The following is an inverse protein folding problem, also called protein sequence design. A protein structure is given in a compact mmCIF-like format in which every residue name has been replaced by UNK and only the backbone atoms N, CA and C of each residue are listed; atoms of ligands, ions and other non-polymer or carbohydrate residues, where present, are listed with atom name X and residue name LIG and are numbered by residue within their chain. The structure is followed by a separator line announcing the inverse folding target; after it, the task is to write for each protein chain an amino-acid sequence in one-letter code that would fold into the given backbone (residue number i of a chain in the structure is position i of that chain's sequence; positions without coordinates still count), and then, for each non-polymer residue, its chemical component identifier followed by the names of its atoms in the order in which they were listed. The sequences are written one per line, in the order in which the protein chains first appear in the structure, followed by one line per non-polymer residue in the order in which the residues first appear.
data_IF_876477121529
#
_entry.id   IF_876477121529
#
_cell.length_a   1.000
_cell.length_b   1.000
_cell.length_c   1.000
_cell.angle_alpha   90.00
_cell.angle_beta   90.00
_cell.angle_gamma   90.00
#
_symmetry.space_group_name_H-M   'P 1'
#
loop_
_entity.id
_entity.type
_entity.pdbx_description
1 polymer ?
#
# COMPACT_ATOMS: atom_id res chain seq x y z
N UNK A 1 -2.76 -13.05 -14.56
CA UNK A 1 -1.95 -12.03 -15.04
C UNK A 1 -0.34 -12.36 -15.12
N UNK A 2 0.03 -14.24 -15.16
CA UNK A 2 1.01 -14.71 -15.33
C UNK A 2 1.95 -14.46 -17.17
N UNK A 3 1.12 -14.29 -17.99
CA UNK A 3 1.60 -13.43 -18.79
C UNK A 3 1.77 -12.20 -19.33
N UNK A 4 1.63 -11.77 -18.23
CA UNK A 4 1.73 -10.42 -18.41
C UNK A 4 3.56 -9.86 -17.40
N UNK A 5 3.86 -10.79 -16.44
CA UNK A 5 4.73 -10.96 -16.10
C UNK A 5 6.07 -11.30 -16.50
N UNK A 6 5.65 -12.23 -16.90
CA UNK A 6 6.30 -13.29 -18.19
C UNK A 6 7.25 -11.92 -19.38
N UNK A 7 6.49 -11.38 -19.58
CA UNK A 7 6.60 -10.37 -20.95
C UNK A 7 7.38 -9.07 -20.46
N UNK A 8 7.55 -9.07 -18.92
CA UNK A 8 8.55 -7.86 -18.49
C UNK A 8 10.15 -8.11 -18.75
N UNK A 9 10.40 -9.73 -18.56
CA UNK A 9 11.23 -10.16 -18.73
C UNK A 9 11.81 -10.56 -20.25
N UNK A 10 11.15 -10.32 -20.93
CA UNK A 10 11.09 -10.28 -22.54
C UNK A 10 11.19 -11.97 -22.66
N UNK A 11 10.33 -12.50 -21.72
CA UNK A 11 9.88 -14.14 -21.89
C UNK A 11 8.23 -14.35 -21.73
N UNK A 12 7.73 -16.00 -21.93
CA UNK A 12 6.93 -16.68 -21.90
C UNK A 12 6.24 -17.35 -21.02
N UNK A 13 5.31 -18.24 -21.39
CA UNK A 13 5.37 -19.16 -20.14
C UNK A 13 5.53 -20.78 -20.63
N UNK A 14 6.14 -20.70 -21.89
CA UNK A 14 7.44 -21.74 -21.91
C UNK A 14 8.23 -22.03 -21.23
N UNK A 15 9.16 -20.81 -21.13
CA UNK A 15 10.24 -20.04 -20.90
C UNK A 15 10.72 -19.83 -19.54
N UNK A 16 9.28 -19.74 -19.00
CA UNK A 16 8.98 -19.36 -17.18
C UNK A 16 8.26 -20.56 -16.68
N UNK A 17 8.51 -21.33 -15.34
CA UNK A 17 7.52 -21.95 -14.57
C UNK A 17 6.86 -21.33 -14.18
N UNK A 18 5.09 -21.37 -13.62
CA UNK A 18 4.78 -20.87 -12.71
C UNK A 18 5.26 -20.20 -11.35
N UNK A 19 6.33 -21.60 -10.71
CA UNK A 19 7.19 -20.79 -9.83
C UNK A 19 7.86 -19.82 -9.73
N UNK A 20 8.67 -19.65 -10.56
CA UNK A 20 9.53 -18.44 -11.72
C UNK A 20 8.63 -17.51 -11.57
N UNK A 21 7.34 -17.19 -11.76
CA UNK A 21 6.27 -15.86 -12.33
C UNK A 21 6.26 -16.19 -10.70
N UNK A 22 5.88 -16.50 -9.56
CA UNK A 22 5.39 -16.46 -8.31
C UNK A 22 6.74 -15.52 -7.32
N UNK A 23 7.78 -16.44 -7.65
CA UNK A 23 8.62 -16.21 -7.36
C UNK A 23 9.36 -14.25 -7.73
N UNK A 24 8.94 -14.30 -8.82
CA UNK A 24 9.12 -12.42 -9.99
C UNK A 24 8.40 -12.15 -8.92
N UNK A 25 6.49 -12.10 -9.02
CA UNK A 25 5.76 -11.71 -8.35
C UNK A 25 5.86 -10.55 -6.95
N UNK A 26 6.58 -11.98 -6.25
CA UNK A 26 6.70 -11.76 -4.72
C UNK A 26 7.98 -10.45 -4.55
N UNK A 27 9.27 -11.05 -5.71
CA UNK A 27 9.99 -9.58 -5.54
C UNK A 27 9.39 -8.51 -5.78
N UNK A 28 8.66 -8.47 -6.75
CA UNK A 28 7.97 -7.26 -7.48
C UNK A 28 7.25 -6.36 -6.04
N UNK A 29 6.61 -7.24 -5.60
CA UNK A 29 6.00 -6.88 -4.05
C UNK A 29 6.76 -6.25 -3.32
N UNK A 30 7.87 -6.90 -2.80
CA UNK A 30 8.96 -6.55 -2.22
C UNK A 30 9.43 -5.36 -2.28
N UNK A 31 9.43 -5.42 -3.63
CA UNK A 31 10.08 -3.76 -4.19
C UNK A 31 9.55 -2.43 -3.88
N UNK A 32 7.89 -3.12 -4.31
CA UNK A 32 6.60 -2.01 -3.88
C UNK A 32 6.43 -1.48 -2.63
N UNK A 33 7.04 -2.49 -1.50
CA UNK A 33 6.91 -2.40 -0.08
C UNK A 33 8.46 -1.34 -0.02
N UNK A 34 9.42 -1.79 -0.28
CA UNK A 34 10.71 -0.90 -0.41
C UNK A 34 10.67 0.95 -1.02
N UNK A 35 9.73 0.82 -1.94
CA UNK A 35 9.59 2.07 -2.59
C UNK A 35 8.60 2.68 -1.75
N UNK A 36 7.44 2.37 -1.01
CA UNK A 36 6.76 3.19 -0.19
C UNK A 36 7.45 3.71 0.77
N UNK A 37 8.35 2.60 1.66
CA UNK A 37 9.20 2.78 2.57
C UNK A 37 10.30 4.17 2.52
N UNK A 38 10.67 4.20 1.33
CA UNK A 38 11.56 5.17 1.43
C UNK A 38 10.88 6.31 0.71
N UNK A 39 9.76 6.97 0.92
CA UNK A 39 8.93 7.84 0.85
C UNK A 39 8.51 8.06 2.24
N UNK A 40 8.38 7.47 2.75
CA UNK A 40 7.86 7.35 4.45
C UNK A 40 9.00 8.22 4.61
N UNK A 41 9.97 7.21 5.17
CA UNK A 41 10.83 7.71 5.38
C UNK A 41 11.50 9.19 5.15
N UNK A 42 11.74 9.78 3.99
CA UNK A 42 11.74 11.12 3.83
C UNK A 42 10.60 12.17 4.53
N UNK A 43 9.38 11.47 4.36
CA UNK A 43 8.78 12.82 5.50
C UNK A 43 8.16 13.00 6.86
N UNK A 44 8.41 11.63 7.32
CA UNK A 44 8.69 11.37 8.75
C UNK A 44 10.24 11.69 9.37
N UNK A 45 11.11 11.51 9.02
CA UNK A 45 12.29 12.36 9.16
C UNK A 45 12.50 13.70 9.15
N UNK A 46 11.98 14.60 8.22
CA UNK A 46 11.75 16.08 7.63
C UNK A 46 10.82 16.28 8.78
N UNK A 47 9.13 15.85 9.20
CA UNK A 47 8.34 16.28 9.98
C UNK A 47 8.31 15.40 11.66
N UNK A 48 9.13 15.01 12.00
CA UNK A 48 9.52 14.56 13.09
C UNK A 48 8.05 13.89 13.62
N UNK A 49 7.57 12.98 12.65
CA UNK A 49 6.32 12.05 12.92
C UNK A 49 6.32 10.52 13.15
N UNK A 50 5.75 9.96 14.30
CA UNK A 50 6.22 8.56 14.02
C UNK A 50 4.86 7.79 13.69
N UNK A 51 3.77 8.56 13.79
CA UNK A 51 2.64 7.74 13.43
C UNK A 51 2.16 7.54 11.61
N UNK A 52 1.67 6.57 11.25
CA UNK A 52 1.35 6.33 10.10
C UNK A 52 -0.22 6.15 10.05
N UNK A 53 -1.20 6.44 9.34
CA UNK A 53 -2.58 6.05 9.43
C UNK A 53 -2.64 5.54 7.51
N UNK A 54 -2.94 4.54 7.74
CA UNK A 54 -3.20 3.55 6.35
C UNK A 54 -5.03 3.27 5.86
N UNK A 55 -4.59 3.62 4.99
CA UNK A 55 -6.33 3.78 4.11
C UNK A 55 -6.37 3.19 2.73
N UNK A 56 -7.28 2.97 1.64
CA UNK A 56 -7.45 2.50 0.47
C UNK A 56 -7.07 1.49 0.43
N UNK A 57 -6.84 0.56 -0.88
CA UNK A 57 -6.69 -0.74 -1.14
C UNK A 57 -5.49 -1.34 -0.87
N UNK A 58 -4.56 -0.68 -0.65
CA UNK A 58 -3.19 -0.95 -0.42
C UNK A 58 -2.31 -0.82 0.88
N UNK A 59 -3.61 -0.63 1.87
CA UNK A 59 -3.64 -0.36 3.62
C UNK A 59 -2.95 -1.39 3.78
N UNK A 60 -3.35 -2.71 4.17
CA UNK A 60 -3.27 -3.77 4.48
C UNK A 60 -1.79 -4.68 4.10
N UNK A 61 -1.59 -4.19 2.59
CA UNK A 61 -0.59 -4.88 1.77
C UNK A 61 0.38 -4.31 1.17
N UNK A 62 0.48 -3.06 1.42
CA UNK A 62 1.61 -2.39 0.91
C UNK A 62 1.82 -1.12 1.64
N UNK A 63 1.03 0.01 2.12
CA UNK A 63 1.10 0.73 3.12
C UNK A 63 1.75 0.25 4.84
N UNK A 64 0.93 -0.50 5.27
CA UNK A 64 1.34 -1.24 6.49
C UNK A 64 2.59 -1.46 7.02
N UNK A 65 2.81 -2.72 5.62
CA UNK A 65 4.43 -3.27 5.78
C UNK A 65 5.32 -2.39 5.97
N UNK A 66 5.23 -1.33 4.95
CA UNK A 66 6.29 -0.31 4.45
C UNK A 66 6.48 0.34 5.53
N UNK A 67 5.95 1.32 6.70
CA UNK A 67 5.81 1.90 7.60
C UNK A 67 6.39 0.51 9.07
N UNK A 68 5.87 -0.37 8.86
CA UNK A 68 6.46 -1.11 9.87
C UNK A 68 7.98 -1.75 9.45
N UNK A 69 8.44 -2.01 8.09
CA UNK A 69 10.00 -2.11 7.75
C UNK A 69 10.77 -0.74 8.55
N UNK A 70 10.17 0.39 8.67
CA UNK A 70 10.27 1.59 9.34
C UNK A 70 10.57 1.60 10.96
N UNK A 71 9.97 0.30 11.92
CA UNK A 71 9.22 0.45 13.03
C UNK A 71 8.35 1.72 12.85
N UNK A 72 7.66 2.45 12.79
CA UNK A 72 6.89 3.46 12.73
C UNK A 72 5.22 3.06 13.16
N UNK A 73 4.99 3.94 13.94
CA UNK A 73 3.55 2.85 14.66
C UNK A 73 3.20 3.54 13.67
N UNK A 74 1.76 2.22 13.81
CA UNK A 74 0.43 2.24 12.51
C UNK A 74 -0.85 2.30 12.85
N UNK A 75 -1.71 2.76 12.56
CA UNK A 75 -2.86 2.55 12.26
C UNK A 75 -3.84 2.43 10.92
N UNK A 76 -5.17 1.63 10.86
CA UNK A 76 -5.72 1.28 9.66
C UNK A 76 -7.45 2.40 9.65
N UNK A 77 -6.89 2.76 8.98
CA UNK A 77 -8.81 3.69 9.15
C UNK A 77 -9.75 2.23 8.44
N UNK A 78 -9.09 1.30 8.61
CA UNK A 78 -9.95 -0.10 8.15
C UNK A 78 -10.80 -0.39 9.55
N UNK A 79 -10.14 0.14 11.19
CA UNK A 79 -10.28 -0.19 12.53
C UNK A 79 -11.75 0.03 12.45
N UNK A 80 -11.97 1.66 11.94
CA UNK A 80 -13.26 2.64 12.46
C UNK A 80 -14.15 2.43 10.85
N UNK A 81 -14.01 2.11 9.56
CA UNK A 81 -14.43 1.96 8.62
C UNK A 81 -14.59 0.84 7.55
N UNK A 82 -15.40 0.27 7.35
CA UNK A 82 -15.62 -0.84 6.21
C UNK A 82 -13.89 -0.44 4.84
N UNK A 83 -13.91 -1.78 4.56
CA UNK A 83 -12.91 -1.84 3.33
C UNK A 83 -13.17 -0.95 2.33
N UNK A 84 -14.64 -0.68 1.72
CA UNK A 84 -15.31 -0.38 0.50
C UNK A 84 -15.00 0.98 1.04
N UNK A 85 -15.48 1.70 2.40
CA UNK A 85 -15.25 2.76 2.57
C UNK A 85 -13.73 3.50 2.82
N UNK A 86 -12.76 2.41 3.16
CA UNK A 86 -11.47 2.59 2.71
C UNK A 86 -10.85 3.35 1.86
N UNK A 87 -11.07 2.86 0.72
CA UNK A 87 -11.02 3.30 -1.01
C UNK A 87 -11.59 3.85 -1.30
N UNK A 88 -12.69 4.50 -0.32
CA UNK A 88 -13.26 6.17 -0.54
C UNK A 88 -13.25 7.15 0.14
N UNK A 89 -12.07 6.95 0.89
CA UNK A 89 -11.54 8.08 1.90
C UNK A 89 -11.73 9.04 1.41
N UNK A 90 -11.34 9.83 0.49
CA UNK A 90 -11.35 11.36 0.12
C UNK A 90 -12.84 11.68 0.44
N UNK A 91 -14.01 10.81 -0.28
CA UNK A 91 -15.39 10.84 -0.57
C UNK A 91 -15.74 11.25 1.18
N UNK A 92 -15.56 10.24 2.04
CA UNK A 92 -15.62 9.89 3.73
C UNK A 92 -15.51 10.87 4.07
N UNK A 93 -13.92 11.11 3.71
CA UNK A 93 -13.36 12.06 4.90
C UNK A 93 -14.13 13.96 4.51
N UNK A 94 -14.71 14.15 3.41
CA UNK A 94 -14.96 15.43 2.75
C UNK A 94 -16.12 15.22 3.56
N UNK A 95 -17.37 14.23 3.31
CA UNK A 95 -18.59 14.38 4.26
C UNK A 95 -17.94 14.27 5.58
N UNK A 96 -17.34 13.87 6.64
CA UNK A 96 -17.43 13.84 8.04
C UNK A 96 -16.87 15.56 7.83
N UNK A 97 -15.97 16.23 7.24
CA UNK A 97 -15.70 17.35 7.44
C UNK A 97 -16.84 18.41 7.54
N UNK A 98 -17.62 17.65 6.60
CA UNK A 98 -18.89 19.08 5.94
C UNK A 98 -19.44 19.15 7.10
N UNK A 99 -20.10 17.64 7.69
CA UNK A 99 -20.69 17.90 8.81
C UNK A 99 -20.91 18.94 10.25
N UNK A 100 -19.41 19.46 9.85
CA UNK A 100 -18.89 20.33 11.13
C UNK A 100 -19.52 21.54 11.03
N UNK A 101 -20.14 21.78 9.94
CA UNK A 101 -20.54 23.09 9.41
C UNK A 101 -22.42 22.99 8.57
N UNK A 102 -22.96 22.10 8.91
CA UNK A 102 -24.42 21.74 8.90
C UNK A 102 -25.18 21.19 10.42
N UNK A 103 -24.24 21.12 11.12
CA UNK A 103 -24.97 20.64 12.58
C UNK A 103 -24.46 21.85 13.68
#
# INVERSE_FOLDING_TARGET
CSKRIARVVCADLEMLSQDDIVEMSKFIHQKQIEQIADGLKQVHEAQDLDLIVTTGLGKDILDKPAAELLGLEVKSMGDILTDEQCVVAPAVGTAVMMEKYLG
#
